data_IF_230123133228
#
_entry.id   IF_230123133228
#
_cell.length_a   1.000
_cell.length_b   1.000
_cell.length_c   1.000
_cell.angle_alpha   90.00
_cell.angle_beta   90.00
_cell.angle_gamma   90.00
#
_symmetry.space_group_name_H-M   'P 1'
#
loop_
_entity.id
_entity.type
_entity.pdbx_description
1 polymer ?
#
# COMPACT_ATOMS: atom_id res chain seq x y z
N UNK A 1 -12.01 16.26 -3.90
CA UNK A 1 -11.03 15.63 -4.66
C UNK A 1 -9.51 16.71 -5.16
N UNK A 2 -9.42 16.75 -4.08
CA UNK A 2 -8.11 17.59 -3.80
C UNK A 2 -6.96 17.20 -2.95
N UNK A 3 -6.47 16.00 -3.94
CA UNK A 3 -5.01 14.88 -3.99
C UNK A 3 -4.18 15.70 -4.70
N UNK A 4 -2.77 15.60 -4.15
CA UNK A 4 -2.00 16.02 -5.00
C UNK A 4 -0.78 15.03 -4.77
N UNK A 5 -0.17 14.57 -5.60
CA UNK A 5 0.87 13.73 -5.58
C UNK A 5 2.37 14.12 -6.38
N UNK A 6 3.56 14.43 -6.06
CA UNK A 6 4.49 14.69 -6.35
C UNK A 6 5.14 14.41 -8.10
N UNK A 7 4.55 13.59 -8.62
CA UNK A 7 4.99 13.36 -9.79
C UNK A 7 3.74 12.61 -10.46
N UNK A 8 3.53 12.68 -11.98
CA UNK A 8 1.95 12.39 -12.14
C UNK A 8 1.98 10.52 -12.53
N UNK A 9 3.05 10.04 -12.39
CA UNK A 9 3.79 8.81 -12.72
C UNK A 9 3.79 7.53 -11.24
N UNK A 10 3.20 6.31 -11.54
CA UNK A 10 3.23 5.05 -10.79
C UNK A 10 2.93 3.76 -11.66
N UNK A 11 2.53 2.79 -10.77
CA UNK A 11 2.27 1.56 -11.49
C UNK A 11 0.20 1.51 -11.61
N UNK A 12 0.26 0.95 -12.87
CA UNK A 12 -1.43 0.69 -12.93
C UNK A 12 -1.94 -0.93 -12.06
N UNK A 13 -2.86 -0.87 -11.59
CA UNK A 13 -3.42 -2.07 -11.14
C UNK A 13 -2.56 -3.24 -12.00
N UNK A 14 -1.78 -4.16 -11.07
CA UNK A 14 -1.63 -5.29 -11.27
C UNK A 14 -0.84 -6.26 -10.67
N UNK A 15 0.14 -7.31 -10.87
CA UNK A 15 0.45 -8.20 -10.05
C UNK A 15 1.67 -7.77 -9.02
N UNK A 16 2.15 -6.17 -9.96
CA UNK A 16 2.96 -5.27 -9.10
C UNK A 16 2.64 -4.51 -7.75
N UNK A 17 1.38 -4.23 -7.68
CA UNK A 17 1.05 -3.61 -7.19
C UNK A 17 -0.40 -3.98 -6.12
N UNK A 18 0.43 -5.55 -5.66
CA UNK A 18 -0.52 -6.40 -4.73
C UNK A 18 0.43 -6.33 -3.67
N UNK A 19 1.34 -6.08 -3.54
CA UNK A 19 2.94 -6.73 -2.89
C UNK A 19 3.64 -5.52 -2.25
N UNK A 20 3.55 -5.41 -0.62
CA UNK A 20 4.38 -3.82 -0.09
C UNK A 20 5.73 -3.86 -0.93
N UNK A 21 6.45 -4.76 -0.77
CA UNK A 21 7.96 -4.61 -1.35
C UNK A 21 7.84 -4.40 -2.36
N UNK A 22 6.88 -4.43 -3.78
CA UNK A 22 6.79 -3.51 -4.73
C UNK A 22 6.59 -2.46 -5.00
N UNK A 23 5.16 -1.67 -4.04
CA UNK A 23 5.19 -1.04 -3.89
C UNK A 23 6.37 0.19 -4.03
N UNK A 24 6.97 -0.30 -2.46
CA UNK A 24 8.12 0.61 -1.51
C UNK A 24 9.00 0.46 -3.10
N UNK A 25 9.20 -0.16 -3.85
CA UNK A 25 10.12 -0.36 -5.09
C UNK A 25 9.99 0.67 -5.94
N UNK A 26 8.54 0.64 -6.20
CA UNK A 26 8.27 1.30 -7.06
C UNK A 26 8.01 3.36 -6.29
N UNK A 27 8.15 3.36 -5.63
CA UNK A 27 8.22 4.77 -4.80
C UNK A 27 9.49 5.20 -4.78
N UNK A 28 10.25 4.25 -4.46
CA UNK A 28 12.00 4.23 -4.87
C UNK A 28 12.48 4.97 -6.08
N UNK A 29 11.64 4.54 -6.70
CA UNK A 29 12.21 4.91 -8.70
C UNK A 29 11.31 5.91 -8.69
N UNK A 30 10.87 6.84 -8.23
CA UNK A 30 9.58 7.69 -8.44
C UNK A 30 8.55 7.83 -8.49
N UNK A 31 7.69 6.24 -8.74
CA UNK A 31 6.18 6.19 -8.76
C UNK A 31 5.27 7.07 -7.40
N UNK A 32 4.88 8.27 -7.74
CA UNK A 32 3.47 8.65 -6.61
C UNK A 32 2.42 8.70 -6.65
N UNK A 33 1.72 7.49 -7.86
CA UNK A 33 0.24 7.54 -7.78
C UNK A 33 0.26 5.82 -8.32
N UNK A 34 -0.25 5.39 -6.94
CA UNK A 34 0.16 3.81 -7.23
C UNK A 34 -1.67 3.12 -7.28
N UNK A 35 -1.85 2.61 -8.42
CA UNK A 35 -3.23 2.11 -8.50
C UNK A 35 -3.43 0.67 -7.85
N UNK A 36 -3.75 0.38 -7.16
CA UNK A 36 -4.09 -0.93 -6.44
C UNK A 36 -4.37 -1.75 -7.03
N UNK A 37 -3.40 -3.25 -6.64
CA UNK A 37 -4.44 -4.05 -7.62
C UNK A 37 -5.98 -4.46 -7.03
N UNK A 38 -7.06 -4.75 -8.06
CA UNK A 38 -7.84 -4.27 -7.88
C UNK A 38 -8.83 -5.58 -6.97
N UNK A 39 -9.12 -5.43 -6.34
CA UNK A 39 -10.05 -6.54 -5.22
C UNK A 39 -11.21 -6.86 -5.56
N UNK A 40 -11.68 -8.22 -5.58
CA UNK A 40 -13.11 -8.34 -5.35
C UNK A 40 -13.46 -9.26 -4.61
N UNK A 41 -15.05 -9.32 -4.46
CA UNK A 41 -15.83 -10.46 -3.97
C UNK A 41 -15.03 -11.76 -3.82
N UNK A 42 -14.83 -12.41 -5.09
CA UNK A 42 -14.53 -13.85 -5.23
C UNK A 42 -12.90 -14.02 -5.34
N UNK A 43 -12.71 -13.93 -3.88
CA UNK A 43 -11.31 -13.62 -3.21
C UNK A 43 -10.08 -15.20 -2.97
N UNK A 44 -10.87 -16.50 -2.98
CA UNK A 44 -10.19 -17.23 -3.32
C UNK A 44 -10.10 -18.41 -4.69
N UNK A 45 -9.75 -17.94 -5.53
CA UNK A 45 -10.06 -18.02 -6.80
C UNK A 45 -8.41 -19.27 -6.93
N UNK A 46 -8.53 -20.13 -7.38
CA UNK A 46 -7.34 -21.15 -8.04
C UNK A 46 -7.64 -20.93 -9.54
N UNK A 47 -6.37 -21.16 -10.07
CA UNK A 47 -5.71 -20.93 -11.17
C UNK A 47 -4.33 -22.08 -11.51
N UNK A 48 -4.10 -22.19 -12.91
CA UNK A 48 -3.13 -23.11 -12.88
C UNK A 48 -1.72 -21.90 -13.09
N UNK A 49 -0.51 -22.11 -12.51
CA UNK A 49 0.95 -21.55 -12.90
C UNK A 49 1.40 -22.08 -13.91
N UNK A 50 2.20 -21.59 -14.74
CA UNK A 50 2.21 -20.18 -14.88
C UNK A 50 1.18 -19.49 -15.44
N UNK A 51 0.71 -18.65 -15.10
CA UNK A 51 -0.65 -17.87 -15.42
C UNK A 51 -0.51 -16.44 -16.36
N UNK A 52 0.78 -16.11 -16.41
CA UNK A 52 0.93 -14.89 -17.05
C UNK A 52 2.32 -15.87 -18.57
N UNK A 53 1.73 -15.18 -19.71
CA UNK A 53 2.67 -15.45 -20.79
C UNK A 53 2.72 -14.21 -21.62
N UNK A 54 4.01 -13.54 -21.32
CA UNK A 54 4.74 -11.97 -21.54
C UNK A 54 5.16 -11.82 -22.79
N UNK A 55 5.03 -13.08 -23.67
CA UNK A 55 6.28 -12.68 -24.37
C UNK A 55 5.57 -11.78 -25.52
N UNK A 56 4.66 -11.81 -25.78
CA UNK A 56 4.15 -10.75 -27.40
C UNK A 56 2.66 -10.15 -26.23
N UNK A 57 1.85 -10.74 -27.02
CA UNK A 57 0.37 -9.77 -26.26
C UNK A 57 0.08 -9.71 -25.23
N UNK A 58 0.86 -10.55 -24.29
CA UNK A 58 0.76 -10.87 -22.54
C UNK A 58 -1.07 -11.47 -22.77
N UNK A 59 -0.67 -12.63 -22.27
CA UNK A 59 -1.73 -13.48 -21.99
C UNK A 59 -1.76 -13.64 -21.03
N UNK A 60 -3.20 -13.13 -19.87
CA UNK A 60 -3.15 -13.34 -18.70
C UNK A 60 -4.56 -14.65 -18.54
N UNK A 61 -4.06 -15.68 -17.71
CA UNK A 61 -5.13 -16.23 -17.34
C UNK A 61 -5.24 -15.99 -15.66
N UNK A 62 -5.16 -15.57 -15.47
CA UNK A 62 -4.56 -14.81 -13.51
C UNK A 62 -5.91 -13.64 -14.17
N UNK A 63 -6.87 -13.89 -12.95
CA UNK A 63 -8.13 -12.59 -12.65
C UNK A 63 -6.99 -11.87 -12.05
N UNK A 64 -8.68 -10.49 -11.40
CA UNK A 64 -7.79 -9.77 -10.42
C UNK A 64 -7.17 -9.75 -9.37
N UNK A 65 -7.20 -10.67 -8.69
CA UNK A 65 -5.89 -10.77 -7.28
C UNK A 65 -5.81 -12.08 -7.10
N UNK A 66 -4.52 -12.18 -6.51
CA UNK A 66 -3.44 -13.61 -6.36
C UNK A 66 -4.22 -13.61 -4.56
N UNK A 67 -4.36 -12.27 -3.84
CA UNK A 67 -4.76 -11.86 -2.56
C UNK A 67 -6.02 -12.24 -2.07
N UNK A 68 -6.33 -12.82 -1.33
CA UNK A 68 -7.51 -12.61 -0.05
C UNK A 68 -7.90 -11.46 0.34
N UNK A 69 -9.24 -10.60 0.54
CA UNK A 69 -9.45 -9.41 0.74
C UNK A 69 -8.75 -8.84 2.16
N UNK A 70 -8.46 -9.83 3.37
CA UNK A 70 -7.49 -9.84 4.52
C UNK A 70 -5.82 -9.25 3.47
N UNK A 71 -5.88 -10.39 2.87
CA UNK A 71 -4.31 -10.46 2.78
C UNK A 71 -3.62 -9.41 1.84
N UNK A 72 -4.78 -8.68 1.08
CA UNK A 72 -4.46 -7.34 0.29
C UNK A 72 -4.69 -6.23 1.26
N UNK A 73 -5.42 -6.08 2.26
CA UNK A 73 -5.59 -4.93 3.35
C UNK A 73 -4.42 -4.95 4.14
N UNK A 74 -3.51 -6.32 4.64
CA UNK A 74 -2.93 -6.33 5.12
C UNK A 74 -1.04 -5.89 3.93
N UNK A 75 -1.24 -6.30 2.76
CA UNK A 75 0.00 -5.30 2.51
C UNK A 75 -0.30 -4.41 2.11
N UNK A 76 -0.99 -3.54 1.81
CA UNK A 76 -1.22 -2.14 1.83
C UNK A 76 -1.33 -1.43 2.70
N UNK A 77 -1.88 -1.96 4.10
CA UNK A 77 -1.12 -1.12 5.15
C UNK A 77 -0.07 -0.97 5.85
N UNK A 78 0.77 -1.97 5.41
CA UNK A 78 2.30 -1.89 5.54
C UNK A 78 2.64 -1.36 4.83
N UNK A 79 2.36 -1.03 3.69
CA UNK A 79 3.13 -0.51 2.30
C UNK A 79 2.41 1.38 2.34
N UNK A 80 1.37 1.61 2.94
CA UNK A 80 1.09 2.97 3.66
C UNK A 80 1.99 3.18 4.57
N UNK A 81 2.43 2.56 5.64
CA UNK A 81 2.66 3.06 7.20
C UNK A 81 4.68 2.97 6.70
N UNK A 82 4.90 2.74 5.72
CA UNK A 82 6.60 2.30 5.68
C UNK A 82 6.69 3.80 4.53
N UNK A 83 5.91 3.79 3.28
CA UNK A 83 5.94 4.70 2.46
C UNK A 83 6.27 6.06 3.14
N UNK A 84 4.64 6.51 4.63
CA UNK A 84 4.69 7.39 4.96
C UNK A 84 6.28 7.46 5.95
N UNK A 85 7.00 6.66 6.41
CA UNK A 85 8.08 6.30 7.12
C UNK A 85 9.61 7.26 6.68
N UNK A 86 9.56 6.42 5.24
CA UNK A 86 10.45 6.84 4.30
C UNK A 86 10.23 8.38 4.02
N UNK A 87 8.96 8.91 3.75
CA UNK A 87 9.19 10.34 3.66
C UNK A 87 9.55 11.08 4.47
N UNK A 88 9.37 10.44 6.03
CA UNK A 88 9.68 11.13 6.93
C UNK A 88 11.30 11.01 7.15
N UNK A 89 11.61 10.74 6.84
CA UNK A 89 13.27 10.20 6.94
C UNK A 89 14.32 11.19 5.96
N UNK A 90 13.89 10.65 4.26
CA UNK A 90 14.51 11.12 3.58
C UNK A 90 13.86 13.03 2.62
N UNK A 91 12.48 12.73 2.59
CA UNK A 91 11.96 14.26 2.57
C UNK A 91 11.62 15.40 3.35
N UNK A 92 12.32 15.27 4.70
CA UNK A 92 11.68 15.96 6.01
C UNK A 92 10.24 16.59 6.00
N UNK A 93 8.93 15.39 5.46
CA UNK A 93 7.86 15.76 5.03
C UNK A 93 7.05 15.44 6.08
N UNK A 94 7.41 16.01 7.33
CA UNK A 94 6.82 15.38 8.69
C UNK A 94 5.47 16.13 9.13
N UNK A 95 5.36 17.61 8.88
CA UNK A 95 4.07 18.22 8.50
C UNK A 95 3.53 18.45 7.41
N UNK A 96 4.16 17.95 6.32
CA UNK A 96 3.39 17.98 4.63
C UNK A 96 2.19 16.73 4.12
N UNK A 97 0.82 17.35 3.53
CA UNK A 97 0.31 15.70 2.75
C UNK A 97 1.59 14.98 2.07
N UNK A 98 0.97 14.09 2.17
CA UNK A 98 1.97 12.85 1.41
C UNK A 98 2.24 12.93 0.05
N UNK A 99 3.32 12.42 -0.47
CA UNK A 99 3.66 12.81 -1.84
C UNK A 99 2.96 11.99 -2.70
N UNK A 100 2.39 11.27 -2.50
CA UNK A 100 2.11 9.94 -3.00
C UNK A 100 -0.01 9.46 -2.89
N UNK A 101 -0.61 8.89 -4.01
CA UNK A 101 -1.55 8.51 -4.22
C UNK A 101 -1.91 6.75 -4.25
N UNK A 102 -2.78 6.43 -2.97
CA UNK A 102 -3.22 5.14 -3.25
C UNK A 102 -4.55 5.42 -3.80
N UNK A 103 -4.44 4.67 -5.23
CA UNK A 103 -5.48 4.20 -6.13
C UNK A 103 -6.49 3.13 -5.31
N UNK A 104 -7.74 3.28 -4.85
CA UNK A 104 -8.04 2.05 -4.67
C UNK A 104 -8.67 0.88 -5.77
N UNK A 105 -8.42 -0.02 -6.98
CA UNK A 105 -9.12 -0.51 -7.62
C UNK A 105 -10.49 -1.54 -6.83
N UNK A 106 -11.29 -1.65 -7.47
CA UNK A 106 -12.45 -2.57 -6.97
C UNK A 106 -12.76 -2.75 -8.03
N UNK A 107 -13.52 -4.17 -8.45
CA UNK A 107 -13.66 -4.71 -9.51
C UNK A 107 -15.40 -5.14 -9.33
N UNK A 108 -16.35 -5.57 -9.79
CA UNK A 108 -17.73 -5.81 -10.02
C UNK A 108 -18.42 -5.19 -10.41
N UNK A 109 -20.14 -5.31 -10.24
CA UNK A 109 -20.92 -4.56 -10.29
C UNK A 109 -21.38 -4.15 -9.17
N UNK A 110 -22.48 -3.40 -8.95
CA UNK A 110 -22.87 -2.57 -7.63
C UNK A 110 -23.32 -3.13 -6.26
N UNK A 111 -23.96 -4.77 -6.88
CA UNK A 111 -24.20 -5.39 -6.34
C UNK A 111 -22.53 -6.15 -5.32
N UNK A 112 -21.71 -6.41 -5.56
CA UNK A 112 -20.87 -7.40 -5.45
C UNK A 112 -19.94 -6.47 -4.36
N UNK A 113 -20.10 -4.59 -5.00
CA UNK A 113 -19.01 -3.89 -4.49
C UNK A 113 -19.95 -3.69 -3.06
N UNK A 114 -21.61 -3.62 -2.76
CA UNK A 114 -22.02 -3.69 -1.37
C UNK A 114 -21.63 -5.03 -0.73
N UNK A 115 -21.31 -5.83 -0.86
CA UNK A 115 -20.99 -7.31 -0.01
C UNK A 115 -20.49 -6.85 1.13
N UNK A 116 -20.89 -7.56 2.09
CA UNK A 116 -19.81 -6.69 3.60
C UNK A 116 -18.45 -7.16 3.89
N UNK A 117 -17.67 -8.23 3.05
CA UNK A 117 -16.14 -8.56 2.72
C UNK A 117 -15.57 -7.04 2.25
N UNK A 118 -16.45 -6.65 0.61
CA UNK A 118 -15.65 -5.38 0.22
C UNK A 118 -16.44 -4.10 0.50
N UNK A 119 -17.13 -4.38 1.41
CA UNK A 119 -17.47 -3.22 2.01
C UNK A 119 -16.67 -2.38 3.43
N UNK A 120 -16.46 -3.58 4.47
CA UNK A 120 -15.36 -3.65 4.61
C UNK A 120 -13.87 -3.25 4.63
N UNK A 121 -13.42 -3.96 3.48
CA UNK A 121 -12.47 -3.42 3.31
C UNK A 121 -11.89 -2.42 2.68
N UNK A 122 -12.95 -1.73 1.84
CA UNK A 122 -13.21 0.10 1.09
C UNK A 122 -13.28 0.25 2.58
N UNK A 123 -13.86 0.09 3.41
CA UNK A 123 -14.15 1.31 4.75
C UNK A 123 -12.90 1.30 5.82
N UNK A 124 -11.96 -0.13 5.98
CA UNK A 124 -10.95 0.14 6.31
C UNK A 124 -9.87 0.43 5.78
N UNK A 125 -9.45 0.76 4.31
CA UNK A 125 -8.62 0.79 3.59
C UNK A 125 -8.69 2.62 3.41
N UNK A 126 -10.09 3.02 4.00
CA UNK A 126 -10.03 4.65 3.94
C UNK A 126 -9.61 4.97 4.89
N UNK A 127 -9.97 4.10 6.00
CA UNK A 127 -9.96 4.95 7.52
C UNK A 127 -9.22 3.69 7.90
N UNK A 128 -7.86 3.77 8.70
CA UNK A 128 -7.42 2.50 9.06
C UNK A 128 -7.15 2.81 10.77
N UNK A 129 -7.37 3.81 10.95
CA UNK A 129 -7.34 4.54 12.11
C UNK A 129 -7.41 3.08 13.39
N UNK A 130 -8.60 3.13 13.35
CA UNK A 130 -9.41 1.86 14.32
C UNK A 130 -8.64 0.72 14.03
N UNK A 131 -8.30 0.51 12.80
CA UNK A 131 -8.03 -1.32 12.82
C UNK A 131 -6.56 -1.69 13.71
N UNK A 132 -7.10 -3.36 13.57
CA UNK A 132 -6.03 -3.88 14.52
C UNK A 132 -4.59 -4.08 13.97
N UNK A 133 -4.51 -4.27 12.55
CA UNK A 133 -3.23 -4.48 11.94
C UNK A 133 -2.49 -3.13 11.68
N UNK A 134 -3.75 -2.14 11.47
CA UNK A 134 -2.54 -0.86 11.42
C UNK A 134 -2.24 0.37 12.92
N UNK A 135 -2.91 -0.24 13.79
CA UNK A 135 -2.04 -0.60 15.21
C UNK A 135 -0.91 -1.01 15.65
N UNK A 136 -1.01 -2.34 15.03
CA UNK A 136 0.56 -3.47 15.60
C UNK A 136 1.17 -3.02 14.99
N UNK A 137 0.99 -2.38 13.19
CA UNK A 137 2.36 -2.32 12.48
C UNK A 137 3.32 -0.89 12.84
N UNK A 138 2.30 -0.06 13.20
CA UNK A 138 2.67 1.37 14.05
C UNK A 138 3.56 0.94 15.64
N UNK A 139 3.06 -0.18 16.22
CA UNK A 139 4.14 -0.46 17.65
C UNK A 139 5.34 -1.06 16.96
N UNK A 140 5.14 -1.70 15.98
CA UNK A 140 5.79 -2.69 15.71
C UNK A 140 7.14 -1.70 14.76
N UNK A 141 6.63 -0.59 14.20
CA UNK A 141 7.61 0.70 13.32
C UNK A 141 8.02 1.00 15.14
N UNK A 142 7.37 1.28 15.58
CA UNK A 142 8.24 2.26 16.72
C UNK A 142 9.34 1.48 17.26
N UNK A 143 8.58 0.03 17.98
CA UNK A 143 9.97 -0.60 18.38
C UNK A 143 11.32 -0.63 17.33
N UNK A 144 11.04 -0.43 16.23
CA UNK A 144 11.85 -0.68 15.26
C UNK A 144 12.85 0.59 15.63
N UNK A 145 12.61 1.44 15.60
CA UNK A 145 13.15 3.15 15.28
C UNK A 145 13.84 3.26 16.88
N UNK A 146 13.57 2.62 18.41
CA UNK A 146 13.77 2.27 19.58
C UNK A 146 15.01 1.43 19.43
N UNK A 147 15.13 0.38 19.24
CA UNK A 147 16.00 -0.66 19.14
C UNK A 147 16.99 -0.65 18.39
N UNK A 148 17.12 0.34 17.57
CA UNK A 148 18.05 0.45 16.62
C UNK A 148 18.47 2.20 16.60
N UNK A 149 19.37 2.75 16.99
CA UNK A 149 19.82 3.94 17.36
C UNK A 149 19.64 4.83 15.94
N UNK A 150 18.60 4.63 14.78
CA UNK A 150 18.45 5.08 13.56
C UNK A 150 18.42 6.21 13.46
N UNK A 151 19.06 7.57 14.37
CA UNK A 151 19.72 8.84 14.44
C UNK A 151 20.71 8.46 14.26
N UNK A 152 21.97 7.70 14.93
CA UNK A 152 23.13 7.08 14.34
C UNK A 152 23.77 6.67 12.82
N UNK A 153 22.56 5.01 12.54
CA UNK A 153 23.02 5.18 11.85
C UNK A 153 22.84 5.65 10.52
N UNK A 154 21.98 6.71 10.25
CA UNK A 154 21.61 7.40 9.16
C UNK A 154 22.29 8.89 9.01
N UNK A 155 23.12 8.83 10.24
CA UNK A 155 23.41 10.49 10.34
C UNK A 155 22.39 11.69 10.72
N UNK A 156 21.22 11.02 10.76
CA UNK A 156 20.12 12.09 10.57
C UNK A 156 19.60 12.75 12.38
N UNK A 157 20.77 13.03 12.72
CA UNK A 157 20.36 13.64 14.59
C UNK A 157 19.41 14.74 13.80
N UNK A 158 18.41 14.28 14.96
CA UNK A 158 17.13 15.10 15.01
C UNK A 158 15.85 15.21 14.05
N UNK A 159 15.99 14.72 12.98
CA UNK A 159 14.67 14.33 11.97
C UNK A 159 13.59 13.42 12.29
N UNK A 160 14.11 12.21 13.18
CA UNK A 160 12.85 11.45 13.46
C UNK A 160 12.58 11.14 14.91
N UNK A 161 11.97 11.90 15.71
CA UNK A 161 11.83 11.63 17.26
C UNK A 161 9.96 10.98 17.29
N UNK A 162 9.09 10.88 16.48
CA UNK A 162 7.74 9.97 16.86
C UNK A 162 7.09 10.19 15.36
N UNK A 163 6.27 9.04 15.32
CA UNK A 163 5.65 8.19 14.49
C UNK A 163 4.25 9.37 14.34
N UNK A 164 4.27 11.08 15.06
CA UNK A 164 2.76 11.50 15.17
C UNK A 164 2.24 11.66 14.03
N UNK A 165 2.69 11.43 12.94
CA UNK A 165 1.89 11.63 12.01
C UNK A 165 1.93 10.77 10.76
N UNK A 166 1.89 9.46 10.95
CA UNK A 166 1.71 8.46 10.36
C UNK A 166 -0.31 8.68 10.34
N UNK A 167 -0.89 9.16 9.72
CA UNK A 167 -2.21 9.34 9.24
C UNK A 167 -2.92 7.94 8.54
#
# INVERSE_FOLDING_TARGET
FDESCATPVGPAAGPHTQLTQNIIAAYLVGGRFFELKTVQKLDSLKFDKPCIDARDEGYNTEWSTELSLEQAYDEYVKAWILLHFIESIFNDRTNAKQSFIFNMSVGYDLEGIKTPGMDSFINNLTDAFGHLLFKRYLEELSSFIRDTNFSEVLYTKGKVKSLENIS
#
